data_IF_280006993851
#
_entry.id   IF_280006993851
#
_cell.length_a   1.000
_cell.length_b   1.000
_cell.length_c   1.000
_cell.angle_alpha   90.00
_cell.angle_beta   90.00
_cell.angle_gamma   90.00
#
_symmetry.space_group_name_H-M   'P 1'
#
loop_
_entity.id
_entity.type
_entity.pdbx_description
1 polymer ?
#
# COMPACT_ATOMS: atom_id res chain seq x y z
N UNK A 1 25.29 -5.68 4.72
CA UNK A 1 25.35 -6.72 5.27
C UNK A 1 24.12 -7.14 6.16
N UNK A 2 24.15 -8.39 6.77
CA UNK A 2 22.97 -8.26 7.04
C UNK A 2 23.10 -8.42 8.91
N UNK A 3 22.21 -8.31 9.65
CA UNK A 3 22.49 -7.77 10.90
C UNK A 3 22.45 -9.38 11.38
N UNK A 4 21.66 -10.29 11.43
CA UNK A 4 22.06 -11.55 11.88
C UNK A 4 23.26 -12.63 11.06
N UNK A 5 23.43 -13.12 12.02
CA UNK A 5 24.70 -14.00 11.63
C UNK A 5 24.66 -15.28 11.36
N UNK A 6 23.07 -15.96 12.37
CA UNK A 6 23.08 -17.26 11.86
C UNK A 6 21.28 -17.45 11.56
N UNK A 7 21.21 -18.83 11.50
CA UNK A 7 19.74 -18.87 11.47
C UNK A 7 18.93 -18.14 12.27
N UNK A 8 17.78 -17.83 11.69
CA UNK A 8 16.52 -17.59 12.85
C UNK A 8 15.78 -18.43 12.85
N UNK A 9 14.86 -18.42 14.02
CA UNK A 9 13.76 -19.14 14.15
C UNK A 9 12.39 -18.59 13.73
N UNK A 10 11.52 -19.11 13.18
CA UNK A 10 10.32 -19.16 12.49
C UNK A 10 9.21 -18.75 13.57
N UNK A 11 8.50 -17.44 13.97
CA UNK A 11 8.41 -17.55 15.22
C UNK A 11 6.38 -17.26 14.99
N UNK A 12 5.60 -17.32 13.47
CA UNK A 12 5.24 -17.51 13.27
C UNK A 12 4.77 -19.04 12.89
N UNK A 13 3.37 -19.59 13.52
CA UNK A 13 2.69 -20.86 13.22
C UNK A 13 2.13 -21.17 12.41
N UNK A 14 1.56 -22.47 11.73
CA UNK A 14 0.57 -22.69 10.68
C UNK A 14 -0.51 -21.76 10.72
N UNK A 15 -1.12 -21.80 12.24
CA UNK A 15 -2.46 -21.16 12.50
C UNK A 15 -2.65 -19.96 12.73
N UNK A 16 -1.64 -18.70 12.21
CA UNK A 16 -1.54 -17.70 12.62
C UNK A 16 -1.73 -16.88 10.91
N UNK A 17 -1.58 -18.43 9.34
CA UNK A 17 -2.25 -17.85 8.64
C UNK A 17 -3.50 -18.18 7.85
N UNK A 18 -4.10 -19.09 8.78
CA UNK A 18 -5.81 -19.53 8.38
C UNK A 18 -6.63 -19.76 9.80
N UNK A 19 -6.34 -19.14 10.92
CA UNK A 19 -7.01 -18.90 12.02
C UNK A 19 -7.75 -17.53 11.69
N UNK A 20 -9.60 -17.64 11.45
CA UNK A 20 -10.57 -16.87 11.37
C UNK A 20 -10.61 -15.75 12.73
N UNK A 21 -9.74 -16.39 13.92
CA UNK A 21 -10.07 -15.81 15.71
C UNK A 21 -8.16 -14.69 15.28
N UNK A 22 -7.64 -15.40 14.79
CA UNK A 22 -5.79 -14.70 14.61
C UNK A 22 -6.53 -13.65 12.94
N UNK A 23 -7.00 -13.65 12.44
CA UNK A 23 -7.21 -13.39 11.32
C UNK A 23 -8.27 -11.61 11.79
N UNK A 24 -9.25 -11.77 12.84
CA UNK A 24 -10.14 -10.85 13.28
C UNK A 24 -8.91 -10.07 13.76
N UNK A 25 -8.07 -10.57 15.11
CA UNK A 25 -7.71 -9.97 15.62
C UNK A 25 -6.21 -9.25 15.17
N UNK A 26 -5.79 -9.40 13.95
CA UNK A 26 -5.27 -9.12 12.88
C UNK A 26 -5.91 -7.39 12.60
N UNK A 27 -7.21 -7.78 12.01
CA UNK A 27 -8.07 -6.71 11.04
C UNK A 27 -7.73 -5.74 12.61
N UNK A 28 -8.42 -5.77 13.58
CA UNK A 28 -8.68 -5.10 14.91
C UNK A 28 -7.16 -4.22 15.39
N UNK A 29 -6.20 -5.26 15.37
CA UNK A 29 -4.99 -4.44 16.18
C UNK A 29 -3.82 -3.87 15.19
N UNK A 30 -3.53 -4.53 13.71
CA UNK A 30 -2.85 -4.18 13.03
C UNK A 30 -3.56 -2.89 12.10
N UNK A 31 -4.82 -3.46 11.10
CA UNK A 31 -5.17 -3.27 9.75
C UNK A 31 -6.19 -1.80 10.48
N UNK A 32 -7.38 -1.63 11.68
CA UNK A 32 -7.68 -0.32 11.85
C UNK A 32 -6.90 0.61 12.19
N UNK A 33 -6.06 0.60 12.92
CA UNK A 33 -5.51 1.43 13.30
C UNK A 33 -4.73 2.08 12.26
N UNK A 34 -3.70 1.47 11.09
CA UNK A 34 -3.01 2.02 10.24
C UNK A 34 -3.47 2.94 9.15
N UNK A 35 -2.56 3.50 8.57
CA UNK A 35 -2.74 3.98 7.03
C UNK A 35 -2.74 3.14 6.05
N UNK A 36 -4.11 3.27 5.41
CA UNK A 36 -4.34 2.69 4.07
C UNK A 36 -4.39 3.18 2.23
N UNK A 37 -3.24 3.30 2.10
CA UNK A 37 -3.23 3.62 0.21
C UNK A 37 -4.47 3.27 -0.81
N UNK A 38 -5.43 4.59 -0.64
CA UNK A 38 -6.55 4.29 -1.26
C UNK A 38 -6.71 5.13 -2.88
N UNK A 39 -5.61 5.87 -3.13
CA UNK A 39 -5.96 6.12 -4.82
C UNK A 39 -4.33 7.43 -4.65
N UNK A 40 -4.69 8.12 -5.66
CA UNK A 40 -3.98 9.37 -5.96
C UNK A 40 -4.74 10.94 -6.03
N UNK A 41 -4.08 12.15 -6.09
CA UNK A 41 -4.66 13.28 -6.50
C UNK A 41 -4.70 12.86 -7.74
N UNK A 42 -4.06 12.37 -8.91
CA UNK A 42 -3.54 12.28 -10.45
C UNK A 42 -5.22 11.52 -10.63
N UNK A 43 -5.67 10.13 -9.55
CA UNK A 43 -6.88 9.88 -10.37
C UNK A 43 -8.38 10.75 -9.93
N UNK A 44 -8.34 11.95 -9.39
CA UNK A 44 -9.17 12.70 -8.91
C UNK A 44 -9.24 14.40 -8.83
N UNK A 45 -8.43 14.36 -10.31
CA UNK A 45 -7.84 15.98 -10.96
C UNK A 45 -8.84 16.68 -10.63
N UNK A 46 -10.57 16.85 -11.02
CA UNK A 46 -11.50 17.50 -10.63
C UNK A 46 -12.27 17.98 -9.78
N UNK A 47 -12.88 18.91 -9.39
CA UNK A 47 -14.11 19.07 -8.60
C UNK A 47 -15.34 18.28 -9.23
N UNK A 48 -15.65 17.78 -7.90
CA UNK A 48 -16.65 15.91 -7.59
C UNK A 48 -16.28 15.28 -8.36
N UNK A 49 -14.73 14.80 -8.62
CA UNK A 49 -14.46 13.18 -8.77
C UNK A 49 -14.51 12.62 -7.67
N UNK A 50 -14.70 11.62 -8.14
CA UNK A 50 -14.83 10.45 -6.61
C UNK A 50 -13.89 8.84 -7.11
N UNK A 51 -13.80 8.20 -6.21
CA UNK A 51 -13.40 6.66 -6.10
C UNK A 51 -13.84 5.86 -5.34
N UNK A 52 -15.01 4.89 -5.12
CA UNK A 52 -14.89 3.97 -3.99
C UNK A 52 -14.36 2.63 -3.69
N UNK A 53 -13.81 2.12 -2.71
CA UNK A 53 -13.39 1.29 -2.83
C UNK A 53 -13.92 0.17 -1.41
N UNK A 54 -13.94 -1.25 -0.94
CA UNK A 54 -13.89 -1.40 0.04
C UNK A 54 -12.34 -1.57 0.54
N UNK A 55 -12.59 -1.29 1.96
CA UNK A 55 -11.54 -1.19 3.22
C UNK A 55 -11.67 -1.99 4.08
N UNK A 56 -11.60 -3.31 3.97
CA UNK A 56 -11.47 -4.11 5.29
C UNK A 56 -12.78 -4.47 5.35
N UNK A 57 -14.02 -4.19 4.68
CA UNK A 57 -15.03 -4.94 5.06
C UNK A 57 -16.07 -3.66 5.01
N UNK A 58 -15.04 -1.80 5.36
CA UNK A 58 -15.84 -0.98 4.82
C UNK A 58 -15.83 -0.31 3.63
N UNK A 59 -17.43 0.20 3.28
CA UNK A 59 -17.31 0.87 1.60
C UNK A 59 -16.89 2.16 2.05
N UNK A 60 -15.79 2.06 1.36
CA UNK A 60 -15.33 4.15 1.38
C UNK A 60 -15.37 4.34 0.28
N UNK A 61 -15.72 5.55 0.26
CA UNK A 61 -15.99 7.25 -0.79
C UNK A 61 -15.37 7.79 -0.85
N UNK A 62 -13.73 8.26 -1.29
CA UNK A 62 -13.07 9.51 -1.76
C UNK A 62 -13.50 10.41 -2.58
N UNK A 63 -13.65 11.59 -2.68
CA UNK A 63 -13.87 12.60 -3.13
C UNK A 63 -13.04 13.78 -3.26
N UNK A 64 -12.62 14.62 -4.33
CA UNK A 64 -12.51 15.75 -4.34
C UNK A 64 -13.71 16.69 -4.23
N UNK A 65 -13.54 18.29 -3.78
CA UNK A 65 -14.83 19.02 -3.54
C UNK A 65 -13.46 20.21 -3.42
N UNK A 66 -12.90 21.10 -4.91
CA UNK A 66 -12.44 22.09 -4.97
C UNK A 66 -10.89 21.76 -4.72
N UNK A 67 -10.44 20.96 -4.69
CA UNK A 67 -8.78 20.09 -4.71
C UNK A 67 -9.27 19.78 -3.13
N UNK A 68 -9.79 20.07 -2.37
CA UNK A 68 -9.54 19.40 -0.95
C UNK A 68 -10.19 17.44 -1.46
N UNK A 69 -9.75 16.80 -0.42
CA UNK A 69 -10.00 15.60 -0.66
C UNK A 69 -10.49 14.94 0.26
N UNK A 70 -11.82 14.26 0.29
CA UNK A 70 -12.53 13.76 1.95
C UNK A 70 -12.78 12.29 1.66
N UNK A 71 -12.61 11.83 2.85
CA UNK A 71 -13.14 10.31 2.61
C UNK A 71 -14.39 9.77 3.56
N UNK A 72 -15.45 9.35 3.12
CA UNK A 72 -16.54 8.84 3.60
C UNK A 72 -17.01 7.86 3.93
N UNK A 73 -17.92 6.97 4.27
CA UNK A 73 -18.88 5.93 3.96
C UNK A 73 -19.14 6.11 3.06
N UNK A 74 -19.12 5.16 2.16
CA UNK A 74 -20.13 5.17 1.11
C UNK A 74 -21.64 4.56 1.45
N UNK A 75 -22.37 5.31 2.22
CA UNK A 75 -23.84 4.46 2.62
C UNK A 75 -24.29 5.81 3.14
N UNK A 76 -25.59 6.02 2.79
CA UNK A 76 -26.78 6.46 2.82
C UNK A 76 -27.37 6.37 4.39
N UNK A 77 -27.45 7.93 4.71
CA UNK A 77 -28.23 7.32 6.44
C UNK A 77 -29.67 7.50 6.47
N UNK A 78 -30.04 6.95 5.05
CA UNK A 78 -31.64 7.37 5.02
C UNK A 78 -31.89 5.47 5.31
N UNK A 79 -31.25 5.27 4.09
CA UNK A 79 -31.60 3.33 4.82
C UNK A 79 -30.47 2.73 4.31
N UNK A 80 -29.22 2.71 4.45
CA UNK A 80 -28.51 2.23 4.28
C UNK A 80 -27.96 1.67 2.51
N UNK A 81 -28.24 2.37 1.90
CA UNK A 81 -28.05 2.33 0.50
C UNK A 81 -26.60 2.69 0.11
N UNK A 82 -26.18 2.09 -0.26
CA UNK A 82 -24.99 2.82 -1.19
C UNK A 82 -25.13 3.82 -1.87
N UNK A 83 -24.22 4.86 -1.52
CA UNK A 83 -24.23 6.20 -2.26
C UNK A 83 -24.37 5.85 -4.06
N UNK A 84 -23.32 5.13 -4.12
CA UNK A 84 -22.64 4.83 -5.54
C UNK A 84 -22.12 3.56 -5.30
N UNK A 85 -22.89 2.29 -6.50
CA UNK A 85 -21.50 1.19 -6.92
C UNK A 85 -20.96 1.47 -7.83
N UNK A 86 -20.79 2.82 -8.21
CA UNK A 86 -19.59 3.26 -10.05
C UNK A 86 -18.50 3.05 -8.79
N UNK A 87 -17.28 2.70 -9.34
CA UNK A 87 -15.86 2.35 -8.54
C UNK A 87 -15.30 3.97 -8.78
N UNK A 88 -15.43 4.63 -10.05
CA UNK A 88 -15.02 6.06 -10.04
C UNK A 88 -16.01 6.29 -11.18
N UNK A 89 -16.15 8.32 -11.07
CA UNK A 89 -17.17 9.16 -11.80
C UNK A 89 -16.70 10.23 -10.75
N UNK A 90 -17.84 11.59 -12.10
CA UNK A 90 -17.56 12.86 -11.35
C UNK A 90 -19.06 13.06 -11.20
N UNK A 91 -19.46 13.83 -9.87
CA UNK A 91 -20.85 14.08 -9.74
C UNK A 91 -20.66 15.48 -9.06
N UNK A 92 -21.08 16.51 -9.32
CA UNK A 92 -21.59 18.15 -8.61
C UNK A 92 -21.93 17.63 -7.49
N UNK A 93 -22.58 16.78 -6.85
CA UNK A 93 -23.21 16.71 -5.89
C UNK A 93 -22.86 14.97 -5.14
N UNK A 94 -22.90 14.97 -4.20
CA UNK A 94 -23.29 13.77 -3.51
C UNK A 94 -24.47 13.38 -3.57
N UNK A 95 -24.93 12.85 -3.85
CA UNK A 95 -26.45 11.86 -4.16
C UNK A 95 -26.73 10.76 -3.91
N UNK A 96 -27.22 10.31 -2.85
CA UNK A 96 -27.63 9.07 -2.90
C UNK A 96 -28.67 8.30 -4.15
N UNK A 97 -28.42 7.17 -5.19
CA UNK A 97 -29.09 6.47 -6.22
C UNK A 97 -30.59 6.03 -5.77
N UNK A 98 -31.19 5.44 -4.46
CA UNK A 98 -31.89 5.10 -3.96
C UNK A 98 -33.11 6.42 -4.02
N UNK A 99 -33.11 7.18 -2.85
CA UNK A 99 -34.58 8.19 -2.64
C UNK A 99 -33.65 9.85 -2.75
N UNK A 100 -32.59 9.97 -3.74
CA UNK A 100 -31.45 11.33 -3.92
C UNK A 100 -31.59 12.22 -3.03
N UNK A 101 -31.40 11.85 -1.54
CA UNK A 101 -30.77 12.66 -0.73
C UNK A 101 -29.18 13.08 -1.37
N UNK A 102 -29.28 13.99 -0.55
CA UNK A 102 -27.73 14.95 -1.41
C UNK A 102 -27.35 15.30 -0.05
N UNK A 103 -25.67 15.38 -0.15
CA UNK A 103 -24.91 15.69 1.50
C UNK A 103 -24.08 17.21 0.97
N UNK A 104 -23.48 17.61 1.75
CA UNK A 104 -22.51 18.68 1.67
C UNK A 104 -21.51 18.30 1.31
N UNK A 105 -20.10 18.87 1.17
CA UNK A 105 -19.08 18.21 0.98
C UNK A 105 -18.23 18.28 2.37
N UNK A 106 -18.92 18.66 3.52
CA UNK A 106 -18.70 18.00 4.78
C UNK A 106 -19.44 16.86 5.03
N UNK A 107 -20.19 16.32 4.64
CA UNK A 107 -20.84 14.77 4.62
C UNK A 107 -22.35 15.44 5.41
N UNK A 108 -22.28 16.50 5.66
CA UNK A 108 -23.93 16.94 6.26
C UNK A 108 -24.96 16.12 5.62
N UNK A 109 -26.43 16.55 5.42
CA UNK A 109 -27.13 16.23 4.75
C UNK A 109 -27.58 17.81 4.55
N UNK A 110 -28.06 17.66 3.16
CA UNK A 110 -28.26 18.87 2.72
C UNK A 110 -30.12 18.54 2.33
N UNK A 111 -29.97 18.06 1.06
CA UNK A 111 -31.69 17.85 0.43
C UNK A 111 -31.84 17.19 0.63
N UNK A 112 -33.34 16.78 0.82
CA UNK A 112 -34.00 15.54 1.08
C UNK A 112 -35.24 15.54 0.34
N UNK A 113 -35.54 15.10 -0.48
CA UNK A 113 -37.10 15.19 -0.78
C UNK A 113 -38.36 14.90 -0.09
N UNK A 114 -39.09 15.76 0.05
CA UNK A 114 -40.40 15.42 0.67
C UNK A 114 -39.72 15.70 2.08
N UNK A 115 -39.28 16.97 2.50
CA UNK A 115 -38.21 16.61 3.88
C UNK A 115 -39.23 16.64 5.00
N UNK A 116 -40.79 17.40 4.48
CA UNK A 116 -41.65 17.41 5.76
C UNK A 116 -42.21 16.25 6.22
N UNK A 117 -42.03 14.83 5.35
CA UNK A 117 -42.62 13.61 5.93
C UNK A 117 -41.71 13.15 6.91
N UNK A 118 -40.64 13.66 7.03
CA UNK A 118 -39.22 13.38 7.96
C UNK A 118 -39.17 14.19 9.31
N UNK A 119 -40.33 14.92 9.57
CA UNK A 119 -40.14 15.76 11.08
C UNK A 119 -40.56 14.94 11.71
N UNK A 120 -39.68 15.42 13.10
CA UNK A 120 -38.78 16.13 13.27
C UNK A 120 -37.99 15.32 12.85
N UNK A 121 -36.57 16.07 12.40
CA UNK A 121 -35.51 15.69 11.89
C UNK A 121 -34.42 16.27 12.61
N UNK A 122 -33.56 15.79 12.40
CA UNK A 122 -31.93 15.69 13.13
C UNK A 122 -30.83 15.74 12.25
N UNK A 123 -30.58 16.77 11.17
CA UNK A 123 -30.13 16.93 10.52
C UNK A 123 -27.94 16.69 10.86
N UNK A 124 -28.16 16.81 11.86
CA UNK A 124 -26.52 16.89 12.37
C UNK A 124 -26.04 15.43 13.04
N UNK A 125 -27.36 14.41 13.68
CA UNK A 125 -27.26 13.26 13.49
C UNK A 125 -26.95 12.45 11.89
N UNK A 126 -28.05 12.81 11.16
CA UNK A 126 -28.20 12.29 9.81
C UNK A 126 -27.03 13.03 8.39
N UNK A 127 -25.71 12.23 9.12
CA UNK A 127 -24.13 12.83 8.54
C UNK A 127 -23.89 11.63 8.19
N UNK A 128 -22.84 11.94 6.56
CA UNK A 128 -22.26 10.50 6.73
C UNK A 128 -21.06 10.40 7.16
N UNK A 129 -20.86 9.36 7.87
CA UNK A 129 -19.62 8.98 8.60
C UNK A 129 -18.33 9.28 7.66
N UNK A 130 -17.16 10.51 8.81
CA UNK A 130 -15.95 10.70 8.17
C UNK A 130 -15.03 10.08 8.35
N UNK A 131 -13.83 9.42 7.74
CA UNK A 131 -12.64 8.77 7.73
C UNK A 131 -11.75 9.86 7.91
N UNK A 132 -10.37 9.73 8.59
CA UNK A 132 -9.18 10.58 8.51
C UNK A 132 -8.66 10.22 7.36
N UNK A 133 -8.45 11.02 6.19
CA UNK A 133 -7.64 11.36 5.21
C UNK A 133 -6.50 11.85 5.13
N UNK A 134 -5.22 12.02 4.92
CA UNK A 134 -4.10 12.42 4.56
C UNK A 134 -3.11 12.01 3.04
N UNK A 135 -2.64 13.03 3.03
CA UNK A 135 -1.85 12.78 1.76
C UNK A 135 -0.02 12.85 1.66
N UNK A 136 0.91 11.65 1.28
CA UNK A 136 1.77 12.20 1.05
C UNK A 136 2.24 12.29 -0.53
N UNK A 137 2.61 13.39 -0.49
CA UNK A 137 2.98 13.71 -1.90
C UNK A 137 1.23 14.14 -3.09
N UNK A 138 1.42 13.02 -3.97
CA UNK A 138 0.17 12.69 -4.62
C UNK A 138 -0.67 11.46 -4.13
N UNK A 139 -0.01 10.71 -3.57
CA UNK A 139 -0.75 9.45 -2.78
C UNK A 139 -1.88 9.80 -1.37
N UNK A 140 -3.14 9.37 -1.64
CA UNK A 140 -4.15 9.53 -0.97
C UNK A 140 -4.33 8.50 0.29
N UNK A 141 -4.41 8.36 1.55
CA UNK A 141 -4.08 7.30 2.32
C UNK A 141 -5.86 7.65 3.41
N UNK A 142 -5.87 6.69 3.78
CA UNK A 142 -7.30 6.59 4.51
C UNK A 142 -7.04 5.63 6.03
N UNK A 143 -7.01 6.16 6.98
CA UNK A 143 -7.15 5.39 8.70
C UNK A 143 -8.40 4.90 8.63
N UNK A 144 -8.82 3.60 9.22
CA UNK A 144 -10.54 3.59 9.65
C UNK A 144 -10.12 3.94 11.22
N UNK A 145 -9.29 4.25 12.49
CA UNK A 145 -9.29 4.72 13.10
C UNK A 145 -9.76 6.10 13.30
N UNK A 146 -10.67 6.46 13.72
CA UNK A 146 -10.83 7.86 14.87
C UNK A 146 -9.80 8.92 15.29
N UNK A 147 -8.86 8.14 15.88
CA UNK A 147 -7.88 8.92 16.43
C UNK A 147 -6.33 8.41 16.27
N UNK A 148 -4.76 8.54 16.72
CA UNK A 148 -4.12 7.90 16.56
C UNK A 148 -2.99 8.67 15.83
N UNK A 149 -1.82 8.15 15.33
CA UNK A 149 -0.75 8.63 14.81
C UNK A 149 -1.34 9.57 13.06
N UNK A 150 -0.46 10.64 12.69
CA UNK A 150 -0.52 11.42 11.85
C UNK A 150 0.10 10.34 11.03
N UNK A 151 -0.83 10.28 9.10
CA UNK A 151 0.13 10.02 8.15
C UNK A 151 1.78 9.93 8.13
N UNK A 152 2.29 11.09 8.49
CA UNK A 152 3.37 11.40 8.59
C UNK A 152 4.52 11.06 9.52
N UNK A 153 3.89 10.86 10.79
CA UNK A 153 4.18 9.69 12.05
C UNK A 153 4.44 8.08 11.70
N UNK A 154 3.35 7.99 10.94
CA UNK A 154 3.10 6.44 10.22
C UNK A 154 4.26 5.84 9.31
N UNK A 155 4.47 6.82 8.76
CA UNK A 155 5.51 6.84 7.31
C UNK A 155 6.90 7.49 7.56
N UNK A 156 7.25 7.95 8.97
CA UNK A 156 8.56 8.26 9.00
C UNK A 156 9.57 7.04 9.13
N UNK A 157 10.66 7.14 9.26
CA UNK A 157 11.28 8.28 8.47
C UNK A 157 11.32 8.39 7.11
N UNK A 158 10.73 7.94 6.14
CA UNK A 158 10.51 7.67 4.82
C UNK A 158 9.50 8.64 4.44
N UNK A 159 9.08 9.39 4.93
CA UNK A 159 7.60 10.67 4.62
C UNK A 159 7.93 11.19 3.38
N UNK A 160 9.02 11.70 3.86
CA UNK A 160 9.74 13.50 2.89
C UNK A 160 9.85 12.65 1.35
N UNK A 161 11.13 11.40 1.41
CA UNK A 161 11.32 10.96 0.18
C UNK A 161 10.02 10.19 -0.75
N UNK A 162 9.23 9.80 0.28
CA UNK A 162 8.09 8.97 -0.69
C UNK A 162 7.56 10.42 -1.42
N UNK A 163 6.98 11.41 -0.39
CA UNK A 163 6.27 12.49 -0.58
C UNK A 163 7.38 13.14 -2.25
N UNK A 164 8.25 13.23 -2.32
CA UNK A 164 8.96 13.67 -3.13
C UNK A 164 9.06 12.69 -4.52
N UNK A 165 9.10 11.52 -4.38
CA UNK A 165 8.67 10.25 -5.47
C UNK A 165 7.66 10.24 -6.30
N UNK A 166 6.52 10.68 -5.15
CA UNK A 166 4.82 11.05 -5.80
C UNK A 166 4.83 11.87 -6.03
N UNK A 167 5.50 12.83 -6.24
CA UNK A 167 4.63 14.50 -6.63
C UNK A 167 5.09 14.72 -8.25
N UNK A 168 4.15 15.17 -8.71
CA UNK A 168 3.56 15.85 -10.08
C UNK A 168 4.58 17.66 -10.09
N UNK A 169 5.63 17.94 -10.71
CA UNK A 169 5.61 17.34 -12.31
C UNK A 169 7.04 16.51 -12.07
N UNK A 170 7.87 16.45 -11.72
CA UNK A 170 9.17 15.79 -12.10
C UNK A 170 8.50 14.17 -11.80
N UNK A 171 7.66 13.85 -11.01
CA UNK A 171 6.92 12.67 -11.72
C UNK A 171 6.02 12.35 -12.07
N UNK A 172 5.36 11.23 -12.43
CA UNK A 172 3.88 10.91 -13.49
C UNK A 172 3.61 10.02 -13.06
N UNK A 173 2.25 9.57 -12.62
CA UNK A 173 1.23 8.51 -12.18
C UNK A 173 1.86 7.35 -13.73
N UNK A 174 2.04 6.20 -13.84
CA UNK A 174 2.30 5.43 -14.76
C UNK A 174 1.35 4.31 -14.93
N UNK A 175 0.93 3.84 -13.24
CA UNK A 175 0.43 2.56 -13.31
C UNK A 175 -0.80 2.75 -11.95
N UNK A 176 -2.24 2.38 -12.02
CA UNK A 176 -2.93 1.70 -10.73
C UNK A 176 -2.99 0.19 -11.80
N UNK A 177 -2.58 -0.66 -10.17
CA UNK A 177 -2.49 -1.95 -11.09
C UNK A 177 -3.53 -2.42 -9.74
N UNK A 178 -3.49 -3.77 -9.70
CA UNK A 178 -4.15 -4.89 -8.64
C UNK A 178 -4.53 -5.95 -9.11
N UNK A 179 -4.39 -6.89 -7.83
CA UNK A 179 -5.21 -8.11 -8.06
C UNK A 179 -5.18 -8.83 -6.65
N UNK A 180 -6.25 -9.54 -6.88
CA UNK A 180 -6.83 -10.89 -5.40
C UNK A 180 -6.02 -12.02 -5.58
N UNK A 181 -5.77 -12.33 -4.62
CA UNK A 181 -4.98 -13.67 -4.42
C UNK A 181 -5.62 -14.99 -3.40
N UNK A 182 -5.77 -16.12 -3.78
CA UNK A 182 -5.98 -16.56 -2.78
C UNK A 182 -4.89 -17.08 -1.55
N UNK A 183 -4.65 -16.41 -0.90
CA UNK A 183 -3.88 -17.05 0.17
C UNK A 183 -3.61 -15.68 0.99
N UNK A 184 -3.46 -15.89 2.75
CA UNK A 184 -3.21 -15.30 3.90
C UNK A 184 -2.37 -13.80 3.51
N UNK A 185 -2.81 -12.59 3.67
CA UNK A 185 -2.03 -11.22 3.39
C UNK A 185 -0.56 -11.26 3.56
N UNK A 186 -0.09 -12.39 4.75
CA UNK A 186 1.40 -12.48 5.34
C UNK A 186 2.30 -12.89 4.58
N UNK A 187 1.90 -14.12 3.64
CA UNK A 187 2.74 -14.52 2.44
C UNK A 187 3.32 -13.14 1.62
N UNK A 188 2.54 -12.37 0.80
CA UNK A 188 2.98 -11.78 -0.31
C UNK A 188 3.60 -10.26 0.55
N UNK A 189 3.56 -10.27 1.92
CA UNK A 189 4.73 -9.17 2.43
C UNK A 189 5.95 -9.85 2.57
N UNK A 190 5.51 -11.08 2.96
CA UNK A 190 6.86 -12.06 3.73
C UNK A 190 7.93 -11.85 2.18
N UNK A 191 7.64 -12.72 1.24
CA UNK A 191 7.98 -12.87 0.13
C UNK A 191 8.44 -11.18 -0.34
N UNK A 192 7.80 -10.33 -0.19
CA UNK A 192 9.08 -8.74 -0.50
C UNK A 192 9.94 -8.43 0.35
N UNK A 193 9.47 -9.15 1.55
CA UNK A 193 10.85 -8.91 2.64
C UNK A 193 12.14 -9.44 2.35
N UNK A 194 12.31 -10.50 1.78
CA UNK A 194 13.64 -11.36 1.25
C UNK A 194 14.09 -11.24 0.03
N UNK A 195 15.44 -11.31 -0.40
CA UNK A 195 15.77 -11.66 -1.55
C UNK A 195 16.31 -12.72 -2.03
N UNK A 196 16.24 -14.02 -1.03
CA UNK A 196 16.53 -15.32 -1.57
C UNK A 196 15.91 -15.85 -2.55
N UNK A 197 14.49 -15.69 -2.70
CA UNK A 197 13.92 -16.52 -3.41
C UNK A 197 14.43 -15.76 -5.12
N UNK A 198 14.74 -14.27 -5.15
CA UNK A 198 15.09 -14.17 -6.48
C UNK A 198 16.23 -14.97 -7.56
N UNK A 199 17.06 -15.59 -7.29
CA UNK A 199 17.53 -16.23 -8.59
C UNK A 199 16.84 -17.42 -8.86
N UNK A 200 15.46 -18.25 -7.96
CA UNK A 200 15.17 -19.36 -8.62
C UNK A 200 13.88 -19.04 -8.95
N UNK A 201 13.33 -17.84 -8.71
CA UNK A 201 11.95 -17.73 -8.91
C UNK A 201 11.69 -15.89 -9.75
N UNK A 202 12.52 -15.53 -10.88
CA UNK A 202 13.38 -14.60 -11.03
C UNK A 202 14.46 -14.52 -12.54
N UNK A 203 14.09 -15.92 -12.61
CA UNK A 203 15.91 -16.00 -13.49
C UNK A 203 15.92 -15.40 -14.90
N UNK A 204 14.66 -14.91 -14.93
CA UNK A 204 14.49 -13.87 -16.23
C UNK A 204 13.93 -12.83 -16.46
N UNK A 205 13.73 -12.46 -14.87
CA UNK A 205 13.38 -10.91 -14.71
C UNK A 205 14.35 -10.29 -13.90
N UNK A 206 14.88 -11.01 -13.07
CA UNK A 206 16.30 -10.06 -12.82
C UNK A 206 17.18 -11.01 -12.45
N UNK A 207 16.90 -12.23 -12.70
CA UNK A 207 18.52 -12.95 -12.67
C UNK A 207 19.86 -13.11 -13.10
N UNK A 208 19.94 -11.81 -13.80
CA UNK A 208 21.57 -11.10 -13.88
C UNK A 208 21.81 -10.05 -12.89
N UNK A 209 20.89 -9.48 -12.26
CA UNK A 209 20.18 -8.10 -11.41
C UNK A 209 20.42 -8.54 -9.90
N UNK A 210 20.49 -9.48 -9.72
CA UNK A 210 20.54 -10.02 -8.06
C UNK A 210 21.86 -9.37 -7.47
N UNK A 211 21.87 -8.50 -6.37
CA UNK A 211 23.06 -7.53 -5.56
C UNK A 211 23.96 -9.04 -4.74
N UNK A 212 24.83 -8.61 -4.37
CA UNK A 212 25.48 -9.74 -3.54
C UNK A 212 24.69 -9.44 -2.18
N UNK A 213 25.16 -10.46 -1.09
CA UNK A 213 25.39 -9.91 0.31
C UNK A 213 25.79 -8.77 0.45
N UNK A 214 27.21 -8.88 0.12
CA UNK A 214 27.89 -7.28 1.46
C UNK A 214 27.72 -6.34 0.51
N UNK A 215 26.41 -5.99 -0.90
CA UNK A 215 25.94 -5.11 -1.37
C UNK A 215 24.70 -4.64 -0.49
N UNK A 216 24.22 -5.55 -0.18
CA UNK A 216 22.57 -5.43 0.67
C UNK A 216 23.00 -4.53 2.09
N UNK A 217 21.82 -3.75 2.58
CA UNK A 217 22.03 -3.37 3.94
C UNK A 217 20.55 -3.43 4.04
N UNK A 218 20.47 -3.94 5.40
CA UNK A 218 19.18 -3.85 6.20
C UNK A 218 19.02 -2.87 7.12
N UNK A 219 18.00 -2.19 7.70
CA UNK A 219 17.49 -1.33 8.57
C UNK A 219 16.01 -2.58 9.30
N UNK A 220 16.35 -2.77 10.46
CA UNK A 220 15.41 -3.37 11.25
C UNK A 220 14.74 -2.21 12.23
N UNK A 221 13.68 -1.86 11.83
CA UNK A 221 13.13 -1.29 13.34
C UNK A 221 11.30 -1.92 13.40
N UNK A 222 10.74 -1.55 14.60
CA UNK A 222 9.82 -2.40 14.76
C UNK A 222 8.80 -1.65 14.37
N UNK A 223 8.72 -0.56 13.55
CA UNK A 223 7.81 0.37 12.57
C UNK A 223 7.72 0.19 11.22
N UNK A 224 8.99 -0.22 10.99
CA UNK A 224 9.08 -0.81 9.38
C UNK A 224 10.19 -1.28 8.93
N UNK A 225 10.83 -2.07 8.22
CA UNK A 225 12.10 -2.64 7.30
C UNK A 225 12.40 -2.13 5.97
N UNK A 226 13.62 -1.85 5.88
CA UNK A 226 14.41 -1.65 4.45
C UNK A 226 15.45 -2.71 4.49
N UNK A 227 15.25 -2.41 2.88
CA UNK A 227 16.89 -2.95 2.27
C UNK A 227 17.03 -2.15 1.29
N UNK A 228 18.15 -1.80 1.35
CA UNK A 228 18.92 -0.36 0.31
C UNK A 228 20.07 -1.23 0.12
N UNK A 229 20.57 -1.31 -1.71
CA UNK A 229 21.52 -1.32 -2.36
C UNK A 229 22.08 -0.53 -3.25
N UNK A 230 23.12 -0.23 -3.31
CA UNK A 230 23.64 0.92 -4.55
C UNK A 230 23.99 -0.38 -5.71
N UNK A 231 22.78 -0.11 -7.00
CA UNK A 231 23.25 -1.09 -8.13
C UNK A 231 24.06 -0.95 -9.32
N UNK A 232 25.14 0.43 -8.55
CA UNK A 232 26.17 0.94 -9.16
C UNK A 232 27.10 -0.39 -8.99
N UNK A 233 27.33 -0.97 -8.50
CA UNK A 233 28.07 -2.64 -8.81
C UNK A 233 27.75 -3.57 -10.25
N UNK A 234 26.21 -2.83 -10.63
CA UNK A 234 26.46 -3.35 -12.62
C UNK A 234 26.90 -2.28 -13.00
N UNK A 235 27.98 -2.22 -14.17
CA UNK A 235 28.63 -0.94 -14.38
C UNK A 235 27.16 -0.81 -15.57
N UNK A 236 27.01 -1.57 -16.20
CA UNK A 236 25.52 -1.00 -17.60
C UNK A 236 24.79 -0.84 -16.96
N UNK A 237 23.74 -1.47 -15.63
CA UNK A 237 22.58 -0.86 -14.80
C UNK A 237 22.86 0.79 -14.88
N UNK A 238 24.15 0.74 -13.72
CA UNK A 238 24.46 2.33 -13.62
C UNK A 238 24.49 2.96 -14.50
N UNK A 239 25.44 3.05 -15.76
CA UNK A 239 25.70 3.74 -16.90
C UNK A 239 24.31 4.11 -17.83
N UNK A 240 23.02 3.20 -17.48
CA UNK A 240 22.22 3.43 -18.53
C UNK A 240 21.07 4.08 -17.65
N UNK A 241 20.88 3.94 -16.33
CA UNK A 241 20.18 4.45 -15.23
C UNK A 241 20.51 5.74 -14.93
N UNK A 242 22.32 6.13 -14.76
CA UNK A 242 22.72 7.43 -14.84
C UNK A 242 22.55 8.43 -16.36
N UNK A 243 22.92 7.80 -16.61
CA UNK A 243 22.20 8.46 -18.59
C UNK A 243 21.05 9.21 -18.65
N UNK A 244 20.25 7.91 -18.63
CA UNK A 244 18.84 8.75 -18.66
C UNK A 244 18.39 9.81 -17.45
N UNK A 245 18.32 9.23 -16.38
CA UNK A 245 18.45 10.30 -15.07
C UNK A 245 18.98 11.98 -15.13
N UNK A 246 20.50 11.79 -16.03
CA UNK A 246 20.75 13.18 -16.37
C UNK A 246 20.29 13.27 -17.47
N UNK A 247 19.50 12.99 -18.38
CA UNK A 247 19.30 13.63 -19.20
C UNK A 247 17.70 13.76 -19.52
N UNK A 248 17.34 13.40 -18.56
CA UNK A 248 16.01 14.41 -17.78
C UNK A 248 15.99 15.34 -16.71
N UNK A 249 17.20 15.69 -16.37
CA UNK A 249 17.90 16.79 -15.54
C UNK A 249 18.12 16.61 -14.40
N UNK A 250 17.53 14.85 -13.79
CA UNK A 250 17.76 15.00 -12.38
C UNK A 250 19.25 14.19 -11.67
N UNK A 251 19.47 14.02 -10.99
CA UNK A 251 20.74 13.44 -10.46
C UNK A 251 20.35 11.76 -9.97
N UNK A 252 21.00 11.21 -10.19
CA UNK A 252 21.46 9.80 -9.99
C UNK A 252 22.03 9.56 -8.95
N UNK A 253 21.22 8.28 -8.59
CA UNK A 253 21.83 8.08 -6.88
C UNK A 253 22.36 6.71 -6.85
N UNK A 254 21.86 5.99 -7.99
CA UNK A 254 21.89 4.65 -8.23
C UNK A 254 21.40 3.22 -6.72
N UNK A 255 20.82 4.46 -6.00
CA UNK A 255 20.14 3.90 -5.21
C UNK A 255 18.78 3.25 -4.82
N UNK A 256 18.43 1.73 -4.98
CA UNK A 256 17.49 1.03 -4.62
C UNK A 256 17.20 1.25 -3.59
N UNK A 257 15.95 1.07 -3.05
CA UNK A 257 15.08 1.46 -1.36
C UNK A 257 13.98 0.91 -1.59
N UNK A 258 13.74 -0.75 -1.08
CA UNK A 258 12.73 -1.42 -0.62
C UNK A 258 12.42 -1.60 0.58
N UNK A 259 11.24 -0.54 0.91
CA UNK A 259 10.84 -0.29 2.22
C UNK A 259 9.22 -0.54 2.74
N UNK A 260 9.44 -1.28 3.85
CA UNK A 260 7.92 -1.98 4.36
C UNK A 260 7.71 -1.17 5.61
N UNK A 261 6.96 -0.53 5.50
CA UNK A 261 6.01 -0.20 6.98
C UNK A 261 5.16 -0.53 7.58
N UNK A 262 4.83 -1.45 8.62
CA UNK A 262 3.63 -2.03 9.01
C UNK A 262 2.99 -1.66 9.18
N UNK A 263 1.30 -2.73 8.93
CA UNK A 263 1.25 -3.83 8.46
C UNK A 263 1.67 -4.13 7.44
N UNK A 264 1.36 -3.22 6.18
CA UNK A 264 0.85 -3.77 5.00
C UNK A 264 1.15 -2.65 3.48
N UNK A 265 2.30 -1.66 4.07
CA UNK A 265 2.51 -0.48 3.18
C UNK A 265 4.26 -0.89 2.37
N UNK A 266 4.15 -0.95 1.40
CA UNK A 266 5.48 -1.67 0.33
C UNK A 266 5.96 -0.18 -0.53
N UNK A 267 6.98 0.08 -0.38
CA UNK A 267 7.26 1.18 -1.14
C UNK A 267 8.70 0.30 -1.94
N UNK A 268 8.79 0.60 -3.16
CA UNK A 268 10.25 0.80 -4.24
C UNK A 268 10.80 2.08 -4.73
N UNK A 269 11.42 2.60 -4.47
CA UNK A 269 11.92 3.90 -4.51
C UNK A 269 13.37 3.64 -5.59
N UNK A 270 13.63 4.35 -6.49
CA UNK A 270 14.78 4.23 -7.38
C UNK A 270 14.56 5.27 -8.15
N UNK A 271 15.57 6.03 -9.02
CA UNK A 271 15.64 7.38 -9.55
C UNK A 271 14.70 7.34 -11.26
N UNK A 272 14.39 6.11 -11.75
CA UNK A 272 13.54 6.12 -12.50
C UNK A 272 12.37 5.74 -12.84
N UNK A 273 12.11 4.89 -11.65
CA UNK A 273 10.56 4.13 -11.28
C UNK A 273 10.03 3.96 -10.02
N UNK A 274 9.06 4.49 -9.57
CA UNK A 274 9.11 3.66 -8.09
C UNK A 274 7.19 3.54 -8.12
N UNK A 275 7.30 2.74 -7.13
CA UNK A 275 5.97 2.41 -6.59
C UNK A 275 5.08 1.86 -5.00
N UNK A 276 4.40 2.65 -4.69
CA UNK A 276 3.63 2.43 -3.79
C UNK A 276 2.99 0.93 -3.49
N UNK A 277 2.75 0.19 -3.00
CA UNK A 277 1.83 -1.02 -2.89
C UNK A 277 1.18 -1.33 -1.36
N UNK A 278 -0.52 -1.90 -1.47
CA UNK A 278 -0.84 -1.88 0.25
C UNK A 278 -1.36 -3.17 -0.16
N UNK A 279 -1.13 -4.14 0.75
CA UNK A 279 -1.52 -5.65 0.76
C UNK A 279 -2.60 -5.65 1.60
N UNK A 280 -4.34 -6.05 1.52
CA UNK A 280 -5.16 -5.34 2.24
C UNK A 280 -5.66 -6.95 2.61
N UNK A 281 -5.54 -7.89 3.94
CA UNK A 281 -6.31 -9.05 4.00
C UNK A 281 -8.20 -8.54 3.43
N UNK A 282 -8.63 -10.07 3.25
CA UNK A 282 -10.00 -10.05 2.58
C UNK A 282 -10.62 -11.12 3.40
N UNK A 283 -9.76 -11.70 3.62
CA UNK A 283 -10.57 -12.91 4.44
C UNK A 283 -9.17 -13.67 5.38
N UNK A 284 -9.09 -14.90 6.27
CA UNK A 284 -7.98 -15.53 6.75
C UNK A 284 -7.09 -15.92 5.58
N UNK A 285 -7.72 -16.54 4.32
CA UNK A 285 -7.20 -17.05 3.02
C UNK A 285 -7.25 -16.44 1.56
N UNK A 286 -7.01 -14.85 1.64
CA UNK A 286 -7.59 -13.77 1.13
C UNK A 286 -7.14 -12.62 0.82
N UNK A 287 -6.17 -12.32 -0.05
CA UNK A 287 -5.85 -10.72 0.08
C UNK A 287 -5.70 -10.09 -1.16
N UNK A 288 -6.05 -8.56 -1.09
CA UNK A 288 -5.88 -7.66 -2.10
C UNK A 288 -4.74 -6.62 -2.22
N UNK A 289 -4.18 -6.82 -2.92
CA UNK A 289 -2.93 -6.14 -3.43
C UNK A 289 -3.64 -4.69 -4.44
N UNK A 290 -3.27 -3.69 -3.79
CA UNK A 290 -3.68 -2.12 -4.70
C UNK A 290 -2.31 -1.92 -5.13
N UNK A 291 -1.89 -1.24 -5.65
CA UNK A 291 -0.52 -1.15 -6.54
C UNK A 291 -0.50 0.98 -7.21
N UNK A 292 0.19 1.58 -6.99
CA UNK A 292 0.18 2.75 -8.22
C UNK A 292 2.09 2.75 -7.97
N UNK A 293 2.20 3.52 -9.68
CA UNK A 293 3.59 3.82 -9.64
C UNK A 293 3.52 5.09 -10.24
N UNK A 294 4.90 5.25 -10.32
CA UNK A 294 5.44 6.85 -11.00
C UNK A 294 6.78 6.25 -11.47
N UNK A 295 6.50 6.99 -12.56
CA UNK A 295 8.69 7.01 -13.20
C UNK A 295 8.57 8.15 -13.39
N UNK A 296 10.07 8.63 -13.46
CA UNK A 296 10.57 10.11 -13.66
C UNK A 296 10.28 10.65 -14.93
N UNK A 297 9.96 11.73 -14.81
CA UNK A 297 9.79 12.77 -15.81
C UNK A 297 10.74 13.82 -15.96
N UNK A 298 11.32 14.06 -15.14
CA UNK A 298 12.65 15.22 -14.96
C UNK A 298 12.21 16.67 -15.13
N UNK A 299 13.25 17.38 -15.07
CA UNK A 299 12.93 19.20 -15.21
C UNK A 299 12.94 19.38 -16.83
N UNK A 300 13.68 18.63 -17.25
CA UNK A 300 13.64 18.90 -18.74
C UNK A 300 12.83 18.96 -19.52
N UNK A 301 12.34 19.65 -20.43
CA UNK A 301 10.95 19.73 -21.23
C UNK A 301 12.12 19.46 -23.09
N UNK A 302 10.92 19.06 -23.66
CA UNK A 302 11.58 18.70 -25.39
C UNK A 302 10.73 17.13 -25.46
N UNK A 303 10.74 17.20 -27.14
CA UNK A 303 10.76 15.47 -26.98
C UNK A 303 11.34 14.61 -26.92
N UNK A 304 13.27 14.61 -27.16
CA UNK A 304 13.84 13.80 -26.47
C UNK A 304 13.09 12.94 -25.05
N UNK A 305 13.68 14.11 -24.13
CA UNK A 305 13.33 13.78 -22.77
C UNK A 305 11.54 13.21 -22.14
N UNK A 306 10.91 13.69 -23.59
CA UNK A 306 9.57 13.33 -23.36
C UNK A 306 9.51 11.57 -23.32
N UNK A 307 10.03 11.53 -24.64
CA UNK A 307 10.46 10.12 -25.26
C UNK A 307 11.53 8.93 -24.11
N UNK A 308 12.26 9.10 -23.42
CA UNK A 308 13.24 8.85 -22.81
C UNK A 308 12.19 8.64 -21.50
N UNK A 309 11.80 9.61 -21.39
CA UNK A 309 10.77 9.20 -19.99
C UNK A 309 9.72 8.09 -20.36
N UNK A 310 9.06 8.06 -20.84
CA UNK A 310 7.92 7.05 -21.40
C UNK A 310 8.60 5.81 -21.77
N UNK A 311 9.67 6.12 -21.99
CA UNK A 311 10.58 4.74 -22.39
C UNK A 311 10.86 3.83 -20.95
N UNK A 312 11.49 4.56 -20.19
CA UNK A 312 12.02 4.07 -18.50
C UNK A 312 10.63 3.53 -18.17
N UNK A 313 9.86 3.93 -18.09
CA UNK A 313 8.66 3.83 -17.73
C UNK A 313 7.88 2.77 -18.14
N UNK A 314 7.59 2.49 -18.94
CA UNK A 314 7.43 1.55 -19.78
C UNK A 314 8.20 0.50 -19.50
N UNK A 315 9.25 0.53 -19.47
CA UNK A 315 10.27 -0.88 -18.84
C UNK A 315 10.46 -1.17 -17.15
N UNK A 316 10.16 -0.15 -16.46
CA UNK A 316 9.77 0.01 -15.21
C UNK A 316 8.68 -1.24 -14.96
N UNK A 317 7.62 -0.61 -15.41
CA UNK A 317 6.17 -1.18 -15.92
C UNK A 317 6.96 -2.32 -16.14
N UNK A 318 6.86 -2.95 -17.05
CA UNK A 318 6.83 -3.99 -17.64
C UNK A 318 7.86 -4.40 -16.74
N UNK A 319 8.83 -5.02 -16.12
CA UNK A 319 10.04 -5.08 -15.39
C UNK A 319 8.66 -5.76 -13.48
N UNK A 320 8.62 -4.39 -13.25
CA UNK A 320 7.33 -4.94 -12.70
C UNK A 320 6.02 -5.58 -12.33
N UNK A 321 5.22 -5.88 -12.98
CA UNK A 321 4.37 -6.25 -13.78
C UNK A 321 4.71 -8.20 -13.94
N UNK A 322 6.17 -7.99 -14.56
CA UNK A 322 6.58 -9.34 -14.83
C UNK A 322 6.78 -10.26 -13.09
N UNK A 323 7.61 -9.30 -12.36
CA UNK A 323 8.09 -9.67 -11.04
C UNK A 323 6.96 -10.31 -10.43
N UNK A 324 5.97 -9.45 -10.43
CA UNK A 324 5.17 -9.74 -9.95
C UNK A 324 3.99 -10.63 -10.21
N UNK A 325 4.16 -11.18 -11.58
CA UNK A 325 3.36 -12.21 -11.57
C UNK A 325 4.20 -13.51 -11.33
N UNK A 326 5.10 -13.65 -11.34
CA UNK A 326 6.48 -15.05 -10.96
C UNK A 326 5.98 -14.59 -9.74
N UNK A 327 5.67 -13.87 -8.71
CA UNK A 327 5.10 -14.02 -7.52
C UNK A 327 4.17 -14.68 -6.56
N UNK A 328 3.07 -14.16 -7.60
CA UNK A 328 1.61 -14.27 -7.29
C UNK A 328 1.76 -15.90 -7.45
N UNK A 329 2.17 -16.36 -8.88
CA UNK A 329 2.22 -17.96 -8.87
C UNK A 329 2.59 -18.64 -7.65
N UNK A 330 3.10 -18.32 -6.41
CA UNK A 330 3.58 -19.25 -5.77
C UNK A 330 2.67 -19.12 -4.45
N UNK A 331 1.94 -18.09 -3.98
CA UNK A 331 1.43 -17.67 -3.21
C UNK A 331 0.24 -18.78 -2.63
N UNK A 332 -0.35 -18.96 -3.90
CA UNK A 332 -1.61 -19.52 -3.65
C UNK A 332 -1.04 -21.23 -2.95
N UNK A 333 -0.06 -21.88 -3.46
CA UNK A 333 1.09 -22.67 -3.19
C UNK A 333 1.44 -22.78 -1.71
N UNK A 334 1.75 -21.64 -1.68
CA UNK A 334 2.37 -21.45 0.17
C UNK A 334 0.65 -21.60 1.23
N UNK A 335 0.08 -21.23 0.45
CA UNK A 335 -1.97 -21.13 1.37
C UNK A 335 -1.79 -22.57 1.91
N UNK A 336 -1.90 -23.57 0.33
CA UNK A 336 -1.85 -24.98 0.78
C UNK A 336 -0.83 -25.71 1.38
N UNK A 337 0.34 -25.24 1.41
CA UNK A 337 1.55 -26.20 1.96
C UNK A 337 1.22 -25.11 3.53
N UNK A 338 0.90 -24.57 4.02
CA UNK A 338 0.77 -23.94 4.92
C UNK A 338 -0.46 -24.57 5.82
N UNK A 339 -1.45 -24.80 5.02
CA UNK A 339 -2.61 -25.70 5.98
C UNK A 339 -2.34 -27.03 6.00
N UNK A 340 -1.14 -27.92 5.31
CA UNK A 340 -0.74 -28.97 5.07
C UNK A 340 0.19 -29.48 6.27
N UNK A 341 1.17 -28.22 6.65
CA UNK A 341 2.11 -28.47 7.17
C UNK A 341 2.11 -28.66 9.05
N UNK A 342 2.80 -29.25 9.31
CA UNK A 342 3.04 -29.54 10.76
C UNK A 342 4.40 -28.94 11.13
N UNK A 343 5.40 -28.44 10.20
CA UNK A 343 6.37 -27.79 10.80
C UNK A 343 6.62 -26.26 10.94
N UNK A 344 7.13 -25.36 11.49
CA UNK A 344 6.97 -23.86 11.83
C UNK A 344 8.01 -23.29 10.64
N UNK A 345 8.87 -24.21 9.65
CA UNK A 345 9.36 -23.77 8.91
C UNK A 345 10.96 -22.98 9.21
N UNK A 346 11.74 -22.65 8.50
CA UNK A 346 13.03 -21.86 8.77
C UNK A 346 12.96 -20.49 7.71
N UNK A 347 13.92 -19.82 9.00
CA UNK A 347 14.29 -18.39 8.27
C UNK A 347 16.23 -18.12 8.33
N UNK A 348 16.24 -17.93 7.26
CA UNK A 348 17.81 -17.66 7.35
C UNK A 348 18.44 -16.30 7.46
N UNK A 349 19.41 -15.86 7.43
CA UNK A 349 19.89 -14.43 7.94
C UNK A 349 19.67 -13.45 6.03
N UNK A 350 18.97 -14.14 5.11
CA UNK A 350 18.66 -12.99 4.46
C UNK A 350 17.13 -12.55 4.63
N UNK A 351 16.64 -13.44 5.48
CA UNK A 351 15.14 -13.37 5.76
C UNK A 351 14.62 -12.38 6.97
N UNK A 352 16.03 -11.96 7.75
CA UNK A 352 15.77 -11.06 8.73
C UNK A 352 14.70 -10.20 8.86
N UNK A 353 14.00 -9.66 7.76
CA UNK A 353 13.26 -8.68 7.75
C UNK A 353 11.59 -9.53 7.80
N UNK A 354 11.69 -10.87 7.86
CA UNK A 354 11.07 -11.72 7.51
C UNK A 354 10.55 -11.67 9.85
N UNK A 355 11.67 -11.84 9.87
CA UNK A 355 11.63 -12.40 11.85
C UNK A 355 11.48 -10.73 12.40
N UNK A 356 11.69 -9.57 12.12
CA UNK A 356 10.81 -8.54 12.44
C UNK A 356 9.61 -7.99 12.29
N UNK A 357 9.05 -8.76 10.92
CA UNK A 357 8.06 -8.47 10.47
C UNK A 357 6.95 -9.78 11.67
N UNK A 358 7.75 -10.76 11.92
CA UNK A 358 7.09 -11.96 12.64
C UNK A 358 6.99 -11.66 13.85
N UNK A 359 7.78 -10.86 14.48
CA UNK A 359 7.59 -10.28 15.93
C UNK A 359 6.83 -9.12 15.90
N UNK A 360 7.08 -8.36 15.21
CA UNK A 360 5.68 -7.04 14.95
C UNK A 360 4.41 -7.72 15.38
N UNK A 361 3.76 -8.99 14.31
CA UNK A 361 2.73 -9.04 14.07
C UNK A 361 2.02 -10.14 15.53
N UNK A 362 2.72 -10.59 16.21
CA UNK A 362 3.10 -11.39 17.06
C UNK A 362 2.68 -10.26 18.74
N UNK A 363 3.78 -8.99 19.20
CA UNK A 363 3.69 -8.23 19.75
C UNK A 363 1.99 -7.38 19.61
N UNK A 364 1.75 -6.89 18.48
CA UNK A 364 0.78 -6.25 18.59
C UNK A 364 -0.60 -7.14 18.69
N UNK A 365 -0.44 -8.33 18.33
CA UNK A 365 -1.81 -9.14 18.34
C UNK A 365 -1.69 -10.25 19.52
N UNK A 366 -0.28 -9.38 20.85
CA UNK A 366 -0.57 -10.26 21.98
C UNK A 366 -1.63 -10.14 22.73
N UNK A 367 -2.08 -11.18 23.46
CA UNK A 367 -3.50 -11.06 24.29
C UNK A 367 -2.90 -9.99 25.56
N UNK A 368 -3.67 -8.84 26.09
CA UNK A 368 -3.22 -8.23 27.19
C UNK A 368 -4.04 -8.79 28.23
N UNK A 369 -3.27 -9.08 29.33
CA UNK A 369 -3.86 -9.82 30.84
C UNK A 369 -4.43 -8.37 30.99
N UNK A 370 -5.88 -8.25 32.02
CA UNK A 370 -6.61 -7.47 32.66
C UNK A 370 -5.64 -6.19 33.08
N UNK A 371 -4.12 -6.90 33.59
CA UNK A 371 -3.47 -5.99 34.51
C UNK A 371 -2.35 -4.94 33.10
N UNK A 372 -2.55 -5.10 31.95
CA UNK A 372 -2.13 -4.47 30.86
C UNK A 372 -0.37 -5.11 30.20
N UNK A 373 -0.53 -6.26 31.14
CA UNK A 373 0.76 -6.86 30.84
C UNK A 373 0.15 -7.90 29.15
N UNK A 374 1.07 -8.43 28.29
CA UNK A 374 0.97 -9.47 27.31
C UNK A 374 1.24 -11.15 28.41
N UNK A 375 0.55 -11.47 27.59
CA UNK A 375 1.08 -13.18 28.24
C UNK A 375 2.16 -13.54 27.26
N UNK A 376 2.84 -14.57 28.29
CA UNK A 376 4.18 -14.56 28.20
C UNK A 376 4.13 -15.82 26.53
#
# INVERSE_FOLDING_TARGET
MFIHQNRLETLLKPDHYRSEVQYRREIERLFVPAWHLVGTGAELPRDGDFLTLDLLGEPILVRNTSGEYHAFQNVCTHRHCLLTHQERGNSPRLRCQYHGWEYKPDGCTARIPEAQCFRPFDRENARLRKFRLERCGDLLFVSLAEDGPSLREHLEPYHDLVAERFTSPRWRPDLRWGFDSACNWKFPIENTLESYHIPCLHPHSFGGLYPSEVAQEHTLDDRYTTLTYDSGEDAKLRFWQGTITRRLGGQSTNIYIHCHIHPNLVFVLTDLYCYAGSYLPTSPGSTRLRLRSYHFRGSRRGPVPALLSRFAGRIGRWTMLRVMSEDIAIFEDQQKGMAASRHPGCIGTREERIFVFQQYVLRECAEIRGDGQPFP
#
